data_IF_861488570193
#
_entry.id   IF_861488570193
#
_cell.length_a   1.000
_cell.length_b   1.000
_cell.length_c   1.000
_cell.angle_alpha   90.00
_cell.angle_beta   90.00
_cell.angle_gamma   90.00
#
_symmetry.space_group_name_H-M   'P 1'
#
loop_
_entity.id
_entity.type
_entity.pdbx_description
1 polymer ?
#
# COMPACT_ATOMS: atom_id res chain seq x y z
N UNK A 1 -5.23 -10.88 5.77
CA UNK A 1 -4.86 -11.69 7.13
C UNK A 1 -4.07 -10.64 8.13
N UNK A 2 -4.81 -10.44 9.20
CA UNK A 2 -4.30 -9.98 9.83
C UNK A 2 -3.13 -9.87 10.41
N UNK A 3 -2.11 -9.25 10.33
CA UNK A 3 -0.91 -9.15 10.15
C UNK A 3 -0.48 -9.06 11.49
N UNK A 4 1.19 -9.40 11.93
CA UNK A 4 1.76 -9.30 13.22
C UNK A 4 1.61 -7.96 14.13
N UNK A 5 1.10 -8.06 15.39
CA UNK A 5 0.68 -6.52 16.28
C UNK A 5 2.00 -6.77 17.19
N UNK A 6 2.25 -5.96 17.28
CA UNK A 6 3.57 -5.63 18.25
C UNK A 6 3.54 -4.31 19.08
N UNK A 7 4.27 -3.53 19.64
CA UNK A 7 4.40 -2.51 20.54
C UNK A 7 6.19 -1.59 20.35
N UNK A 8 5.88 -0.44 20.02
CA UNK A 8 7.27 0.56 19.73
C UNK A 8 8.25 0.22 21.39
N UNK A 9 9.54 -0.40 21.28
CA UNK A 9 10.31 -0.08 22.61
C UNK A 9 11.32 0.96 22.28
N UNK A 10 11.49 1.10 21.00
CA UNK A 10 12.55 2.70 20.96
C UNK A 10 12.63 3.27 19.91
N UNK A 11 12.60 4.53 19.79
CA UNK A 11 12.35 5.64 18.82
C UNK A 11 13.91 6.59 18.99
N UNK A 12 14.23 6.74 16.90
CA UNK A 12 15.71 7.13 17.38
C UNK A 12 15.34 7.97 15.81
N UNK A 13 14.78 9.06 15.88
CA UNK A 13 14.79 9.95 14.63
C UNK A 13 13.65 9.03 13.79
N UNK A 14 13.69 8.74 12.43
CA UNK A 14 12.91 8.09 11.55
C UNK A 14 13.04 6.81 11.62
N UNK A 15 14.22 6.00 12.67
CA UNK A 15 14.25 4.26 12.72
C UNK A 15 13.29 4.22 14.23
N UNK A 16 12.65 3.26 14.28
CA UNK A 16 11.58 2.95 15.01
C UNK A 16 12.01 1.09 15.41
N UNK A 17 11.87 1.00 16.50
CA UNK A 17 12.57 -0.54 17.04
C UNK A 17 11.15 -1.06 17.83
N UNK A 18 10.77 -1.87 17.63
CA UNK A 18 9.36 -2.71 18.12
C UNK A 18 9.78 -4.39 18.66
N UNK A 19 8.87 -5.23 18.92
CA UNK A 19 8.71 -5.75 19.38
C UNK A 19 7.49 -6.27 19.55
N UNK A 20 7.52 -8.27 19.42
CA UNK A 20 5.68 -8.06 19.22
C UNK A 20 5.48 -9.10 17.46
N UNK A 21 6.44 -8.42 16.71
CA UNK A 21 6.11 -8.79 15.46
C UNK A 21 6.77 -9.85 15.17
N UNK A 22 5.85 -11.17 16.14
CA UNK A 22 6.32 -12.77 15.14
C UNK A 22 6.07 -12.98 13.63
N UNK A 23 6.61 -13.35 13.41
CA UNK A 23 5.97 -13.82 11.96
C UNK A 23 6.00 -12.74 10.60
N UNK A 24 6.17 -11.16 11.19
CA UNK A 24 6.61 -10.16 10.16
C UNK A 24 7.94 -10.47 9.25
N UNK A 25 7.87 -10.10 8.17
CA UNK A 25 9.30 -10.64 7.55
C UNK A 25 9.78 -9.33 7.13
N UNK A 26 10.82 -9.43 6.65
CA UNK A 26 12.01 -8.25 5.84
C UNK A 26 11.55 -7.82 4.90
N UNK A 27 11.60 -6.29 4.48
CA UNK A 27 10.37 -5.70 4.10
C UNK A 27 9.08 -5.18 3.93
N UNK A 28 8.05 -6.30 5.00
CA UNK A 28 6.41 -6.02 5.06
C UNK A 28 6.43 -4.32 5.69
N UNK A 29 5.20 -3.81 4.82
CA UNK A 29 5.00 -2.67 5.63
C UNK A 29 4.57 -2.86 6.39
N UNK A 30 4.52 -1.32 7.63
CA UNK A 30 4.12 -1.82 8.73
C UNK A 30 2.96 -0.29 9.17
N UNK A 31 2.11 -0.17 9.88
CA UNK A 31 1.52 0.87 10.22
C UNK A 31 1.94 1.35 12.09
N UNK A 32 2.64 2.36 12.18
CA UNK A 32 3.34 2.48 13.44
C UNK A 32 2.57 3.61 14.29
N UNK A 33 2.57 3.51 15.46
CA UNK A 33 1.71 4.41 16.29
C UNK A 33 0.11 4.15 15.83
N UNK A 34 -0.36 4.76 16.78
CA UNK A 34 -2.22 5.52 16.93
C UNK A 34 -2.52 6.45 15.44
N UNK A 35 -1.90 7.14 14.66
CA UNK A 35 -1.56 7.62 13.91
C UNK A 35 -1.58 7.02 12.35
N UNK A 36 -1.22 5.45 12.57
CA UNK A 36 -0.58 4.43 11.45
C UNK A 36 0.55 5.00 10.35
N UNK A 37 1.03 5.79 10.87
CA UNK A 37 2.36 6.02 9.94
C UNK A 37 2.97 4.73 9.35
N UNK A 38 3.73 5.46 7.72
CA UNK A 38 3.70 4.16 7.13
C UNK A 38 4.90 3.93 7.43
N UNK A 39 5.66 2.82 7.37
CA UNK A 39 6.85 2.64 7.88
C UNK A 39 7.52 0.82 7.15
N UNK A 40 8.35 0.56 6.72
CA UNK A 40 8.90 -0.82 6.38
C UNK A 40 9.76 -1.51 7.57
N UNK A 41 9.64 -2.50 7.35
CA UNK A 41 10.40 -3.29 7.77
C UNK A 41 12.07 -3.65 7.86
N UNK A 42 13.32 -3.40 8.25
CA UNK A 42 14.64 -3.51 7.77
C UNK A 42 15.32 -4.02 7.91
N UNK A 43 14.81 -4.44 9.34
CA UNK A 43 15.98 -5.62 10.00
C UNK A 43 14.66 -6.01 10.94
N UNK A 44 15.47 -7.91 10.76
CA UNK A 44 14.75 -8.36 12.31
C UNK A 44 15.61 -9.16 12.99
N UNK A 45 15.58 -8.40 14.15
CA UNK A 45 17.05 -9.27 15.19
C UNK A 45 16.01 -10.01 16.45
N UNK A 46 16.37 -11.11 16.46
CA UNK A 46 15.67 -12.08 17.52
C UNK A 46 13.90 -11.74 17.89
N UNK A 47 13.45 -11.21 18.76
CA UNK A 47 12.40 -11.04 19.00
C UNK A 47 11.55 -9.62 18.62
N UNK A 48 13.20 -9.03 17.82
CA UNK A 48 12.97 -7.35 17.62
C UNK A 48 12.69 -6.84 16.46
N UNK A 49 11.94 -6.13 15.71
CA UNK A 49 12.02 -5.50 14.46
C UNK A 49 12.73 -3.78 14.01
N UNK A 50 13.54 -3.57 13.25
CA UNK A 50 13.93 -2.30 12.92
C UNK A 50 13.02 -1.98 12.15
N UNK A 51 12.52 -0.38 12.04
CA UNK A 51 11.67 -0.20 10.93
C UNK A 51 11.98 1.29 10.92
N UNK A 52 11.81 1.38 9.67
CA UNK A 52 12.08 2.86 8.83
C UNK A 52 10.83 3.36 8.28
N UNK A 53 10.40 4.45 9.16
CA UNK A 53 9.29 5.15 8.98
C UNK A 53 9.14 6.41 7.84
N UNK A 54 8.44 6.36 7.10
CA UNK A 54 8.17 7.44 5.72
C UNK A 54 8.07 8.71 6.22
N UNK A 55 7.46 8.85 7.25
CA UNK A 55 6.32 10.13 7.51
C UNK A 55 7.42 10.51 9.04
N UNK A 56 7.33 12.10 9.42
CA UNK A 56 7.73 12.14 10.18
C UNK A 56 6.92 11.76 11.88
N UNK A 57 8.25 11.23 12.47
CA UNK A 57 7.67 10.13 13.96
C UNK A 57 7.72 11.22 15.31
N UNK A 58 7.74 12.63 15.34
CA UNK A 58 7.38 13.22 16.26
C UNK A 58 5.96 13.24 16.94
N UNK A 59 6.13 13.03 18.17
CA UNK A 59 4.72 13.15 18.80
C UNK A 59 4.75 11.63 19.12
N UNK A 60 5.18 10.34 18.20
CA UNK A 60 5.20 9.06 18.82
C UNK A 60 5.66 8.56 20.39
N UNK A 61 4.85 8.03 20.77
CA UNK A 61 5.62 7.28 22.00
C UNK A 61 5.73 5.71 22.14
N UNK A 62 6.63 5.59 23.58
CA UNK A 62 7.01 4.18 23.29
C UNK A 62 5.38 3.57 24.01
N UNK A 63 5.50 1.99 23.94
CA UNK A 63 4.15 1.52 23.98
C UNK A 63 3.23 1.34 22.94
N UNK A 64 3.24 2.67 21.66
CA UNK A 64 2.02 2.29 21.39
C UNK A 64 2.59 1.32 19.96
N UNK A 65 1.38 0.89 19.53
CA UNK A 65 0.77 -0.14 18.26
C UNK A 65 1.88 -0.08 17.21
N UNK A 66 2.49 -0.96 16.91
CA UNK A 66 3.09 -1.38 15.12
C UNK A 66 1.94 -2.64 15.02
N UNK A 67 1.42 -2.67 13.52
CA UNK A 67 0.67 -3.42 12.76
C UNK A 67 1.77 -4.06 11.48
N UNK A 68 2.08 -4.72 11.09
CA UNK A 68 2.54 -5.85 9.93
C UNK A 68 1.27 -5.83 9.12
N UNK A 69 1.48 -5.26 7.95
CA UNK A 69 0.33 -5.44 6.51
C UNK A 69 0.71 -7.29 6.35
N UNK A 70 1.81 -7.96 6.64
CA UNK A 70 2.21 -8.84 6.20
C UNK A 70 2.58 -8.96 4.47
N UNK A 71 2.69 -7.66 4.02
CA UNK A 71 3.04 -7.43 2.46
C UNK A 71 4.17 -7.05 2.52
N UNK A 72 4.95 -6.42 1.57
CA UNK A 72 6.06 -5.67 1.23
C UNK A 72 4.96 -4.35 0.39
N UNK A 73 5.59 -3.22 0.62
CA UNK A 73 5.20 -2.46 -0.38
C UNK A 73 5.01 -2.64 -2.25
N UNK A 74 3.80 -2.54 -2.42
CA UNK A 74 3.17 -2.94 -3.55
C UNK A 74 2.04 -1.52 -3.91
N UNK A 75 2.35 -1.49 -5.03
CA UNK A 75 1.22 -0.36 -5.85
C UNK A 75 -0.44 -1.46 -6.69
N UNK A 76 -0.96 -0.08 -6.54
CA UNK A 76 -2.53 -0.92 -7.20
C UNK A 76 -1.88 -0.84 -8.76
N UNK A 77 -2.00 -1.31 -9.63
CA UNK A 77 -2.17 -1.56 -10.99
C UNK A 77 -3.80 -1.52 -11.66
N UNK A 78 -3.81 -0.15 -12.46
CA UNK A 78 -5.27 -0.68 -13.21
C UNK A 78 -5.68 0.71 -13.78
N UNK A 79 -6.89 0.82 -14.34
CA UNK A 79 -7.63 1.67 -14.60
C UNK A 79 -7.93 2.99 -14.01
N UNK A 80 -7.11 4.22 -13.87
CA UNK A 80 -7.79 5.12 -13.62
C UNK A 80 -6.50 5.64 -12.62
N UNK A 81 -5.08 5.40 -13.00
CA UNK A 81 -3.76 5.77 -13.15
C UNK A 81 -3.60 7.16 -13.61
N UNK A 82 -3.88 7.23 -15.11
CA UNK A 82 -3.26 8.09 -15.83
C UNK A 82 -4.31 9.49 -15.84
N UNK A 83 -3.48 10.67 -16.03
CA UNK A 83 -3.74 11.49 -15.43
C UNK A 83 -3.70 11.54 -14.26
N UNK A 84 -3.84 10.99 -12.53
CA UNK A 84 -3.42 11.22 -11.24
C UNK A 84 -2.05 11.33 -11.32
N UNK A 85 -2.19 12.08 -10.43
CA UNK A 85 -0.90 12.99 -9.49
C UNK A 85 -0.47 11.99 -7.83
N UNK A 86 0.65 11.36 -8.01
CA UNK A 86 0.94 10.26 -7.17
C UNK A 86 2.14 11.11 -6.44
N UNK A 87 2.04 10.63 -5.06
CA UNK A 87 3.64 11.32 -4.37
C UNK A 87 4.35 9.68 -4.13
N UNK A 88 5.21 9.64 -3.48
CA UNK A 88 6.59 8.48 -3.99
C UNK A 88 6.35 7.41 -3.08
N UNK A 89 5.33 7.54 -2.76
CA UNK A 89 4.00 6.06 -2.35
C UNK A 89 2.81 5.77 -2.88
N UNK A 90 2.43 6.00 -4.23
CA UNK A 90 1.13 6.00 -4.61
C UNK A 90 -0.09 6.25 -3.82
N UNK A 91 0.51 7.23 -3.23
CA UNK A 91 -0.81 8.08 -3.00
C UNK A 91 -1.62 9.61 -3.67
N UNK A 92 -2.71 9.77 -4.14
CA UNK A 92 -3.20 10.75 -5.14
C UNK A 92 -3.29 11.97 -4.08
N UNK A 93 -2.17 13.09 -4.57
CA UNK A 93 -2.07 14.11 -3.92
C UNK A 93 -3.24 14.82 -4.31
N UNK A 94 -4.26 15.10 -5.09
CA UNK A 94 -5.71 15.41 -5.43
C UNK A 94 -6.35 15.28 -4.23
N UNK A 95 -6.81 13.91 -3.92
CA UNK A 95 -7.45 13.20 -3.06
C UNK A 95 -7.04 13.74 -1.76
N UNK A 96 -5.51 13.96 -1.42
CA UNK A 96 -4.97 14.44 0.04
C UNK A 96 -5.33 15.49 0.14
N UNK A 97 -5.44 16.59 -1.05
CA UNK A 97 -5.55 18.23 -0.35
C UNK A 97 -7.04 17.89 -0.55
N UNK A 98 -7.75 17.35 -1.29
CA UNK A 98 -9.45 17.70 -0.73
C UNK A 98 -9.83 17.36 0.38
N UNK A 99 -8.99 16.35 0.85
CA UNK A 99 -9.58 15.63 2.52
C UNK A 99 -8.78 16.35 3.56
N UNK A 100 -7.38 17.34 3.01
CA UNK A 100 -7.11 17.84 4.02
C UNK A 100 -6.45 19.59 3.90
N UNK A 101 -6.80 20.23 2.46
CA UNK A 101 -5.93 21.52 2.35
C UNK A 101 -5.00 21.27 1.96
N UNK A 102 -4.04 22.48 1.81
CA UNK A 102 -3.05 22.74 1.08
C UNK A 102 -1.44 21.86 1.78
N UNK A 103 -1.74 21.79 2.60
CA UNK A 103 -0.69 20.80 4.14
C UNK A 103 -0.79 19.30 3.81
N UNK A 104 0.23 18.79 3.60
CA UNK A 104 0.27 16.61 3.78
C UNK A 104 0.04 16.59 5.22
N UNK A 105 -0.88 16.42 6.03
CA UNK A 105 -0.89 15.57 7.18
C UNK A 105 -0.45 14.09 7.29
N UNK A 106 -0.11 13.84 8.35
CA UNK A 106 0.57 12.66 8.52
C UNK A 106 -0.57 11.59 8.76
N UNK A 107 -0.57 10.34 8.62
CA UNK A 107 -1.08 9.24 8.71
C UNK A 107 -2.22 9.13 7.51
N UNK A 108 -2.81 9.45 6.72
CA UNK A 108 -3.46 9.82 5.83
C UNK A 108 -3.40 9.01 5.15
N UNK A 109 -4.63 7.73 4.96
CA UNK A 109 -5.15 6.78 4.21
C UNK A 109 -6.51 7.31 2.94
N UNK A 110 -5.71 7.44 1.82
CA UNK A 110 -6.45 7.61 0.19
C UNK A 110 -6.32 6.30 -0.25
N UNK A 111 -7.30 5.80 -1.14
CA UNK A 111 -6.92 4.67 -2.36
C UNK A 111 -6.58 5.22 -3.16
N UNK A 112 -4.95 4.32 -3.84
CA UNK A 112 -4.78 4.71 -5.08
C UNK A 112 -5.83 5.26 -6.27
N UNK A 113 -6.09 3.92 -6.41
CA UNK A 113 -7.49 4.06 -7.81
C UNK A 113 -8.98 4.54 -7.09
N UNK A 114 -9.70 5.21 -7.45
CA UNK A 114 -11.17 5.33 -7.37
C UNK A 114 -12.02 4.68 -7.19
N UNK A 115 -12.31 4.41 -6.40
CA UNK A 115 -13.29 2.68 -6.58
C UNK A 115 -14.68 3.37 -6.55
N UNK A 116 -15.31 4.77 -6.98
CA UNK A 116 -16.28 5.27 -7.50
C UNK A 116 -16.57 5.41 -9.26
N UNK A 117 -15.40 5.25 -9.44
CA UNK A 117 -14.99 5.95 -11.05
C UNK A 117 -15.56 4.45 -11.48
N UNK A 118 -16.90 4.58 -12.49
CA UNK A 118 -17.14 3.12 -13.36
C UNK A 118 -16.44 3.44 -14.67
N UNK A 119 -16.43 1.98 -14.64
CA UNK A 119 -15.62 1.74 -16.46
C UNK A 119 -16.73 1.24 -17.54
N UNK A 120 -16.90 1.19 -18.64
CA UNK A 120 -17.27 0.33 -19.54
C UNK A 120 -16.36 -0.73 -20.10
N UNK A 121 -16.46 -2.20 -19.15
CA UNK A 121 -15.25 -2.95 -20.04
C UNK A 121 -15.86 -3.39 -20.62
N UNK A 122 -15.37 -3.91 -21.85
CA UNK A 122 -15.29 -4.95 -23.34
C UNK A 122 -14.36 -6.11 -22.81
N UNK A 123 -15.19 -7.31 -22.65
CA UNK A 123 -14.59 -8.46 -22.59
C UNK A 123 -14.08 -8.94 -23.61
N UNK A 124 -12.64 -9.79 -23.74
CA UNK A 124 -12.17 -10.71 -24.96
C UNK A 124 -11.80 -11.86 -24.78
N UNK A 125 -12.49 -12.24 -23.44
CA UNK A 125 -12.30 -14.28 -23.39
C UNK A 125 -13.90 -14.67 -22.80
N UNK A 126 -14.21 -15.65 -22.93
CA UNK A 126 -15.30 -16.08 -22.35
C UNK A 126 -15.07 -17.02 -21.61
N UNK A 127 -16.32 -17.35 -20.89
CA UNK A 127 -16.29 -18.22 -20.02
C UNK A 127 -16.05 -19.49 -20.37
N UNK A 128 -15.22 -20.29 -19.59
CA UNK A 128 -14.28 -21.59 -20.23
C UNK A 128 -13.12 -21.33 -21.31
N UNK A 129 -12.66 -20.08 -21.60
CA UNK A 129 -11.52 -19.73 -22.06
C UNK A 129 -10.29 -20.19 -20.67
N UNK A 130 -9.05 -20.87 -21.38
CA UNK A 130 -8.08 -20.99 -20.29
C UNK A 130 -7.06 -19.41 -20.62
N UNK A 131 -6.91 -19.36 -19.51
CA UNK A 131 -6.15 -17.91 -19.19
C UNK A 131 -4.82 -17.72 -18.43
N UNK A 132 -3.90 -17.39 -18.57
CA UNK A 132 -2.54 -17.74 -17.78
C UNK A 132 -2.27 -16.05 -17.28
N UNK A 133 -1.24 -16.09 -16.37
CA UNK A 133 -0.52 -14.59 -15.74
C UNK A 133 0.24 -13.66 -17.27
N UNK A 134 -0.59 -12.55 -17.53
CA UNK A 134 -0.36 -11.73 -18.30
C UNK A 134 -1.20 -11.74 -19.41
N UNK A 135 -2.03 -13.11 -19.69
CA UNK A 135 -2.96 -12.88 -20.71
C UNK A 135 -4.38 -11.62 -20.61
N UNK A 136 -4.83 -11.16 -21.47
CA UNK A 136 -5.56 -9.98 -21.74
C UNK A 136 -7.36 -10.43 -21.22
N UNK A 137 -7.79 -10.06 -20.21
CA UNK A 137 -9.27 -10.61 -19.72
C UNK A 137 -10.28 -9.74 -20.66
N UNK A 138 -9.81 -8.80 -21.03
CA UNK A 138 -10.79 -7.36 -21.47
C UNK A 138 -9.66 -5.99 -21.58
N UNK A 139 -10.70 -5.23 -22.19
CA UNK A 139 -9.64 -3.79 -22.17
C UNK A 139 -10.95 -2.65 -21.81
N UNK A 140 -10.99 -1.51 -20.97
CA UNK A 140 -11.32 -0.18 -20.62
C UNK A 140 -10.65 0.75 -21.36
N UNK A 141 -11.86 1.65 -22.19
CA UNK A 141 -11.43 2.89 -22.55
C UNK A 141 -10.87 4.03 -21.49
N UNK A 142 -9.11 4.28 -21.56
CA UNK A 142 -8.94 5.42 -20.34
C UNK A 142 -8.19 6.55 -21.65
N UNK A 143 -9.02 7.45 -21.78
CA UNK A 143 -8.84 8.34 -22.55
C UNK A 143 -8.38 8.15 -24.08
N UNK A 144 -7.56 8.34 -24.77
CA UNK A 144 -7.33 8.26 -26.07
C UNK A 144 -6.59 6.53 -26.48
N UNK A 145 -6.54 5.92 -24.84
CA UNK A 145 -6.10 4.48 -24.90
C UNK A 145 -6.61 3.35 -24.53
N UNK A 146 -6.91 1.98 -25.26
CA UNK A 146 -7.86 1.55 -24.99
C UNK A 146 -6.81 0.27 -23.64
N UNK A 147 -7.08 0.86 -22.87
CA UNK A 147 -6.53 0.00 -21.01
C UNK A 147 -6.75 -1.32 -20.99
N UNK A 148 -5.76 -2.16 -20.89
CA UNK A 148 -6.05 -3.85 -21.07
C UNK A 148 -5.91 -4.34 -19.57
N UNK A 149 -7.27 -4.49 -19.40
CA UNK A 149 -7.42 -5.31 -18.01
C UNK A 149 -6.52 -6.90 -18.27
N UNK A 150 -5.32 -7.13 -17.49
CA UNK A 150 -4.60 -8.23 -17.41
C UNK A 150 -4.52 -9.39 -16.16
N UNK A 151 -4.51 -10.35 -16.35
CA UNK A 151 -4.22 -11.70 -15.25
C UNK A 151 -3.29 -11.16 -14.62
N UNK A 152 -3.13 -11.22 -13.18
CA UNK A 152 -2.32 -11.01 -12.21
C UNK A 152 -1.21 -11.85 -12.55
N UNK A 153 -0.09 -11.63 -12.41
CA UNK A 153 1.25 -12.70 -12.41
C UNK A 153 1.50 -13.85 -11.85
N UNK A 154 1.19 -13.75 -10.99
CA UNK A 154 0.79 -14.66 -9.51
C UNK A 154 -0.81 -15.67 -9.48
N UNK A 155 -1.78 -15.45 -10.81
CA UNK A 155 -2.82 -16.03 -10.62
C UNK A 155 -2.08 -17.51 -11.19
N UNK A 156 -2.77 -18.44 -10.42
CA UNK A 156 -2.69 -19.90 -10.77
C UNK A 156 -3.44 -20.20 -12.36
N UNK A 157 -2.97 -20.82 -13.26
CA UNK A 157 -3.90 -21.44 -14.11
C UNK A 157 -5.27 -22.10 -13.64
#
# INVERSE_FOLDING_TARGET
MAGATGEITRISGPAVIARGLAGARMYDIVRVGKEKLIGEIIRLDGETAFVQVYEDTSGLYLGEPIESTGAPLALELGPGMLSSIYDGIQRPLDKIRDAQGDFISRGVIVTSLDRGRKWTFVAKVKQGDRVGPGDILGEVQEYSYAHRVMVPPDASE
#
